data_IF_654160398676
#
_entry.id   IF_654160398676
#
_cell.length_a   1.000
_cell.length_b   1.000
_cell.length_c   1.000
_cell.angle_alpha   90.00
_cell.angle_beta   90.00
_cell.angle_gamma   90.00
#
_symmetry.space_group_name_H-M   'P 1'
#
loop_
_entity.id
_entity.type
_entity.pdbx_description
1 polymer ?
#
# COMPACT_ATOMS: atom_id res chain seq x y z
N UNK A 1 7.83 -7.87 2.94
CA UNK A 1 6.24 -7.58 3.43
C UNK A 1 5.84 -7.32 4.68
N UNK A 2 6.48 -7.64 5.59
CA UNK A 2 5.96 -7.27 7.28
C UNK A 2 6.82 -5.70 7.14
N UNK A 3 7.47 -4.87 6.72
CA UNK A 3 7.72 -3.60 6.24
C UNK A 3 6.77 -3.15 5.80
N UNK A 4 6.45 -3.09 4.91
CA UNK A 4 5.64 -2.76 3.49
C UNK A 4 4.03 -2.59 4.45
N UNK A 5 3.38 -3.48 5.35
CA UNK A 5 2.53 -3.38 5.77
C UNK A 5 2.82 -2.48 7.21
N UNK A 6 3.44 -2.91 7.89
CA UNK A 6 3.61 -1.77 8.72
C UNK A 6 3.78 -0.31 8.27
N UNK A 7 4.16 -0.33 6.96
CA UNK A 7 4.75 1.41 6.52
C UNK A 7 3.16 1.85 6.53
N UNK A 8 2.67 0.52 5.43
CA UNK A 8 1.07 0.63 5.22
C UNK A 8 0.23 1.14 6.60
N UNK A 9 -0.14 0.72 7.66
CA UNK A 9 -0.60 0.90 8.37
C UNK A 9 -0.07 2.18 9.12
N UNK A 10 0.91 2.36 9.13
CA UNK A 10 1.17 3.82 9.42
C UNK A 10 0.56 4.71 9.20
N UNK A 11 0.11 5.12 7.40
CA UNK A 11 -0.67 5.74 6.85
C UNK A 11 -1.97 5.61 7.37
N UNK A 12 -2.45 4.75 8.10
CA UNK A 12 -3.95 4.73 8.45
C UNK A 12 -4.28 5.59 10.04
N UNK A 13 -5.10 5.87 10.19
CA UNK A 13 -5.29 6.95 11.80
C UNK A 13 -5.83 6.12 12.13
N UNK A 14 -7.09 5.22 12.03
CA UNK A 14 -7.87 4.71 12.79
C UNK A 14 -8.59 3.27 12.99
N UNK A 15 -7.60 2.45 11.55
CA UNK A 15 -7.91 0.98 11.67
C UNK A 15 -6.42 0.28 12.81
N UNK A 16 -7.09 -0.96 12.40
CA UNK A 16 -6.55 -1.92 13.80
C UNK A 16 -5.10 -2.65 12.86
N UNK A 17 -4.31 -2.76 13.61
CA UNK A 17 -3.33 -3.22 13.08
C UNK A 17 -3.59 -5.15 12.19
N UNK A 18 -4.10 -6.02 13.31
CA UNK A 18 -4.61 -6.56 13.05
C UNK A 18 -5.70 -7.14 11.77
N UNK A 19 -6.26 -5.61 11.29
CA UNK A 19 -7.26 -5.69 10.04
C UNK A 19 -6.33 -5.99 8.69
N UNK A 20 -5.16 -5.20 8.47
CA UNK A 20 -4.02 -4.75 7.73
C UNK A 20 -3.06 -5.97 7.38
N UNK A 21 -3.47 -7.37 6.12
CA UNK A 21 -3.38 -8.27 6.51
C UNK A 21 -2.57 -8.14 4.73
N UNK A 22 -1.71 -9.07 4.33
CA UNK A 22 -1.77 -9.20 2.88
C UNK A 22 -2.34 -9.56 1.83
N UNK A 23 -3.60 -9.90 2.73
CA UNK A 23 -4.61 -10.37 1.54
C UNK A 23 -5.88 -9.44 1.67
N UNK A 24 -5.42 -8.11 2.68
CA UNK A 24 -6.69 -7.20 2.74
C UNK A 24 -6.92 -5.93 1.42
N UNK A 25 -8.01 -6.16 1.00
CA UNK A 25 -8.40 -5.09 -0.09
C UNK A 25 -8.05 -4.15 0.29
N UNK A 26 -6.86 -3.14 0.30
CA UNK A 26 -6.88 -1.79 0.56
C UNK A 26 -7.70 -0.87 0.05
N UNK A 27 -8.16 -1.10 -1.29
CA UNK A 27 -9.39 -0.22 -1.67
C UNK A 27 -10.74 -0.03 -1.29
N UNK A 28 -11.36 -1.44 -0.56
CA UNK A 28 -12.17 -1.45 0.21
C UNK A 28 -12.40 -0.75 1.81
N UNK A 29 -11.49 -0.11 1.87
CA UNK A 29 -10.81 -0.03 3.48
C UNK A 29 -11.80 1.55 3.57
N UNK A 30 -12.20 2.12 4.74
CA UNK A 30 -12.80 3.23 4.81
C UNK A 30 -12.27 4.45 4.42
N UNK A 31 -11.08 4.46 5.24
CA UNK A 31 -9.71 5.35 5.18
C UNK A 31 -9.18 5.09 3.74
N UNK A 32 -9.70 4.47 3.01
CA UNK A 32 -9.08 4.56 1.57
C UNK A 32 -9.40 5.87 0.86
N UNK A 33 -8.54 6.58 0.44
CA UNK A 33 -8.61 7.74 -0.11
C UNK A 33 -7.92 8.64 -1.17
N UNK A 34 -8.20 9.37 -2.02
CA UNK A 34 -7.09 9.89 -2.97
C UNK A 34 -5.81 10.22 -2.58
N UNK A 35 -6.09 10.68 -1.23
CA UNK A 35 -4.48 11.39 0.06
C UNK A 35 -4.10 10.11 0.32
N UNK A 36 -4.72 8.96 1.09
CA UNK A 36 -4.05 7.99 1.41
C UNK A 36 -3.18 7.37 -0.20
N UNK A 37 -3.77 6.86 -1.04
CA UNK A 37 -3.26 6.62 -2.52
C UNK A 37 -1.93 7.33 -2.41
N UNK A 38 -1.96 8.85 -2.66
CA UNK A 38 -0.44 9.81 -2.85
C UNK A 38 0.14 9.07 -1.30
N UNK A 39 0.28 9.22 -0.24
CA UNK A 39 0.71 9.00 0.89
C UNK A 39 1.23 7.57 0.49
N UNK A 40 0.63 6.46 -0.09
CA UNK A 40 1.32 5.49 -0.05
C UNK A 40 2.03 5.48 -1.36
N UNK A 41 2.46 5.85 -2.70
CA UNK A 41 3.09 6.31 -3.82
C UNK A 41 5.00 6.92 -2.47
N UNK A 42 4.69 8.00 -2.08
CA UNK A 42 5.32 8.59 -1.38
C UNK A 42 6.29 7.72 -0.74
N UNK A 43 5.55 6.87 0.44
CA UNK A 43 5.84 5.74 0.95
C UNK A 43 6.77 5.17 0.33
N UNK A 44 6.41 4.32 -0.38
CA UNK A 44 6.86 3.67 -1.37
C UNK A 44 8.57 3.89 -2.18
N UNK A 45 8.24 5.21 -3.02
CA UNK A 45 9.18 5.60 -3.53
C UNK A 45 10.34 6.00 -2.18
N UNK A 46 9.99 5.92 -1.04
CA UNK A 46 10.83 6.83 -0.13
C UNK A 46 11.85 5.50 0.17
N UNK A 47 10.96 4.18 0.98
CA UNK A 47 11.30 3.25 1.00
C UNK A 47 12.01 2.29 0.27
N UNK A 48 11.89 2.21 -1.23
CA UNK A 48 11.97 1.09 -1.86
C UNK A 48 12.78 1.71 -3.26
N UNK A 49 12.99 3.01 -2.93
CA UNK A 49 13.18 3.81 -4.15
C UNK A 49 12.43 3.33 -5.77
N UNK A 50 11.08 2.95 -5.51
CA UNK A 50 10.57 2.74 -6.36
C UNK A 50 8.87 3.65 -6.77
N UNK A 51 9.12 3.87 -7.91
CA UNK A 51 7.74 4.92 -8.09
C UNK A 51 6.73 3.69 -8.64
N UNK A 52 5.51 3.82 -8.06
CA UNK A 52 4.54 3.02 -7.86
C UNK A 52 4.04 4.30 -8.95
N UNK A 53 3.14 4.40 -10.33
CA UNK A 53 2.15 4.59 -10.90
C UNK A 53 0.57 4.07 -11.07
N UNK A 54 -0.15 4.94 -11.46
CA UNK A 54 -1.63 4.77 -10.86
C UNK A 54 -2.29 3.64 -11.74
N UNK A 55 -1.36 3.01 -12.50
CA UNK A 55 -2.11 1.74 -12.59
C UNK A 55 -1.58 0.61 -12.29
N UNK A 56 -0.56 0.59 -11.59
CA UNK A 56 0.36 -0.30 -10.46
C UNK A 56 -1.16 -0.70 -9.13
N UNK A 57 -1.09 1.14 -9.09
CA UNK A 57 -2.35 0.64 -7.50
C UNK A 57 -3.73 0.24 -8.20
N UNK A 58 -3.99 0.56 -9.46
CA UNK A 58 -5.30 0.07 -9.85
C UNK A 58 -5.51 -1.25 -10.17
N UNK A 59 -4.27 -2.05 -10.71
CA UNK A 59 -4.22 -3.25 -11.38
C UNK A 59 -4.16 -4.06 -9.52
N UNK A 60 -3.74 -3.59 -8.61
CA UNK A 60 -3.56 -4.26 -7.34
C UNK A 60 -4.45 -4.24 -6.62
N UNK A 61 -5.64 -4.88 -6.09
CA UNK A 61 -6.38 -5.14 -5.10
C UNK A 61 -6.01 -5.14 -3.83
N UNK A 62 -5.39 -6.00 -3.41
CA UNK A 62 -4.32 -6.31 -1.86
C UNK A 62 -3.15 -6.05 -1.83
N UNK A 63 -2.90 -5.80 -0.63
CA UNK A 63 -1.13 -5.25 -0.49
C UNK A 63 -0.46 -6.23 -0.83
N UNK A 64 -0.74 -7.50 -0.45
CA UNK A 64 -0.16 -8.76 -1.41
C UNK A 64 0.45 -8.27 -2.87
N UNK A 65 -0.57 -8.28 -4.13
CA UNK A 65 -0.79 -7.42 -5.52
C UNK A 65 0.23 -6.59 -5.25
N UNK A 66 0.09 -5.38 -4.34
CA UNK A 66 0.73 -4.34 -4.69
C UNK A 66 2.39 -4.49 -4.08
N UNK A 67 2.59 -5.07 -3.26
CA UNK A 67 3.64 -5.39 -2.80
C UNK A 67 4.63 -6.31 -4.05
N UNK A 68 4.05 -7.16 -4.60
CA UNK A 68 4.73 -7.89 -5.81
C UNK A 68 4.70 -6.84 -6.46
N UNK A 69 3.92 -5.79 -6.99
CA UNK A 69 4.29 -5.31 -7.80
C UNK A 69 5.80 -4.32 -8.20
N UNK A 70 5.79 -3.79 -6.05
CA UNK A 70 6.63 -3.38 -6.38
C UNK A 70 7.83 -4.05 -6.54
N UNK A 71 7.91 -5.43 -5.72
CA UNK A 71 9.03 -6.05 -5.93
C UNK A 71 9.61 -6.47 -7.13
N UNK A 72 8.85 -6.38 -8.50
CA UNK A 72 9.15 -6.41 -9.53
C UNK A 72 9.63 -5.69 -10.29
N UNK A 73 9.88 -4.28 -10.04
CA UNK A 73 10.40 -3.05 -10.10
C UNK A 73 11.72 -2.73 -9.63
N UNK A 74 12.42 -3.68 -8.49
CA UNK A 74 13.36 -3.50 -7.54
C UNK A 74 14.33 -4.20 -9.00
#
# INVERSE_FOLDING_TARGET
>A
MEKFVNCFFELLDDTDKSLVMPDTVFKELEEWTSILALSLIAMVDEVYDVTLDTDDIRNANTLEELYCAIQQKI
#
